data_IF_846414410726
#
_entry.id   IF_846414410726
#
_cell.length_a   1.000
_cell.length_b   1.000
_cell.length_c   1.000
_cell.angle_alpha   90.00
_cell.angle_beta   90.00
_cell.angle_gamma   90.00
#
_symmetry.space_group_name_H-M   'P 1'
#
loop_
_entity.id
_entity.type
_entity.pdbx_description
1 polymer ?
2 non-polymer ?
3 non-polymer ?
4 water ?
#
# COMPACT_ATOMS: atom_id res chain seq x y z
N UNK A 1 -6.31 -8.87 -3.20
CA UNK A 1 -6.57 -8.85 -4.67
C UNK A 1 -7.28 -7.52 -4.94
N UNK A 2 -7.29 -7.15 -6.23
CA UNK A 2 -7.74 -5.82 -6.63
C UNK A 2 -9.17 -5.86 -7.18
N UNK A 3 -10.15 -5.10 -6.67
CA UNK A 3 -11.47 -5.00 -7.32
C UNK A 3 -11.36 -4.26 -8.65
N UNK A 4 -12.33 -4.51 -9.57
CA UNK A 4 -12.09 -4.13 -10.98
C UNK A 4 -12.15 -2.65 -11.28
N UNK A 5 -12.75 -1.85 -10.40
CA UNK A 5 -12.90 -0.41 -10.65
C UNK A 5 -11.61 0.34 -10.30
N UNK A 6 -10.56 -0.37 -9.79
CA UNK A 6 -9.32 0.27 -9.40
C UNK A 6 -8.22 0.03 -10.46
N UNK A 7 -7.40 1.04 -10.71
CA UNK A 7 -6.07 0.75 -11.27
C UNK A 7 -5.14 0.27 -10.13
N UNK A 8 -4.01 -0.29 -10.53
CA UNK A 8 -3.04 -0.70 -9.46
C UNK A 8 -2.67 0.50 -8.60
N UNK A 9 -2.43 1.67 -9.20
CA UNK A 9 -2.05 2.84 -8.37
C UNK A 9 -3.14 3.27 -7.43
N UNK A 10 -4.42 3.26 -7.94
CA UNK A 10 -5.54 3.64 -7.06
C UNK A 10 -5.69 2.66 -5.92
N UNK A 11 -5.49 1.37 -6.21
CA UNK A 11 -5.57 0.35 -5.16
C UNK A 11 -4.44 0.52 -4.14
N UNK A 12 -3.21 0.83 -4.60
CA UNK A 12 -2.10 1.13 -3.70
C UNK A 12 -2.50 2.29 -2.75
N UNK A 13 -3.04 3.36 -3.34
CA UNK A 13 -3.43 4.51 -2.51
C UNK A 13 -4.48 4.11 -1.47
N UNK A 14 -5.48 3.33 -1.90
CA UNK A 14 -6.57 2.88 -1.00
C UNK A 14 -6.06 2.00 0.12
N UNK A 15 -5.10 1.08 -0.17
CA UNK A 15 -4.63 0.14 0.84
C UNK A 15 -3.53 0.75 1.74
N UNK A 16 -2.68 1.64 1.18
CA UNK A 16 -1.45 1.99 1.89
C UNK A 16 -1.25 3.46 2.18
N UNK A 17 -2.15 4.34 1.71
CA UNK A 17 -2.01 5.78 1.96
C UNK A 17 -3.24 6.35 2.63
N UNK A 18 -4.42 6.05 2.12
CA UNK A 18 -5.68 6.67 2.65
C UNK A 18 -6.22 5.91 3.85
N UNK A 19 -5.56 6.11 4.99
CA UNK A 19 -6.01 5.48 6.22
C UNK A 19 -7.19 6.33 6.75
N UNK A 20 -8.42 5.83 6.57
CA UNK A 20 -9.60 6.69 6.73
C UNK A 20 -9.94 6.94 8.22
N UNK A 21 -9.32 6.21 9.13
CA UNK A 21 -9.38 6.40 10.58
C UNK A 21 -7.99 6.13 11.14
N UNK A 22 -7.58 6.76 12.26
CA UNK A 22 -6.31 6.37 12.90
C UNK A 22 -6.44 5.03 13.66
N UNK A 23 -7.66 4.46 13.71
CA UNK A 23 -7.86 3.14 14.34
C UNK A 23 -7.87 2.08 13.24
N UNK A 24 -7.04 1.03 13.39
CA UNK A 24 -6.98 -0.03 12.38
C UNK A 24 -8.32 -0.75 12.17
N UNK A 25 -9.09 -1.04 13.26
CA UNK A 25 -10.35 -1.79 13.02
C UNK A 25 -11.24 -1.02 12.06
N UNK A 26 -11.35 0.29 12.23
CA UNK A 26 -12.18 1.11 11.34
C UNK A 26 -11.55 1.23 9.95
N UNK A 27 -10.23 1.56 9.88
CA UNK A 27 -9.63 1.78 8.55
C UNK A 27 -9.66 0.53 7.70
N UNK A 28 -9.48 -0.64 8.33
CA UNK A 28 -9.44 -1.89 7.59
C UNK A 28 -10.82 -2.28 7.00
N UNK A 29 -11.90 -1.76 7.57
CA UNK A 29 -13.24 -2.06 6.99
C UNK A 29 -13.26 -1.69 5.52
N UNK A 30 -12.62 -0.59 5.08
CA UNK A 30 -12.67 -0.14 3.68
C UNK A 30 -12.02 -1.23 2.83
N UNK A 31 -10.76 -1.61 3.16
CA UNK A 31 -10.05 -2.61 2.39
C UNK A 31 -10.82 -3.90 2.33
N UNK A 32 -11.30 -4.31 3.50
CA UNK A 32 -11.95 -5.63 3.61
C UNK A 32 -13.30 -5.66 2.85
N UNK A 33 -14.05 -4.55 2.90
CA UNK A 33 -15.32 -4.50 2.17
C UNK A 33 -15.04 -4.53 0.66
N UNK A 34 -13.96 -3.94 0.20
CA UNK A 34 -13.60 -4.03 -1.21
C UNK A 34 -13.09 -5.42 -1.61
N UNK A 35 -12.30 -6.12 -0.74
CA UNK A 35 -11.73 -7.45 -1.03
C UNK A 35 -12.67 -8.61 -0.71
N UNK A 36 -13.77 -8.31 0.01
CA UNK A 36 -14.69 -9.39 0.45
C UNK A 36 -14.00 -10.44 1.32
N UNK A 37 -13.11 -9.99 2.21
CA UNK A 37 -12.50 -10.88 3.18
C UNK A 37 -11.78 -9.96 4.19
N UNK A 38 -11.42 -10.50 5.35
CA UNK A 38 -10.60 -9.74 6.29
C UNK A 38 -9.12 -10.00 6.01
N UNK A 39 -8.45 -8.99 5.46
CA UNK A 39 -7.02 -9.11 5.18
C UNK A 39 -6.25 -9.33 6.47
N UNK A 40 -5.30 -10.26 6.46
CA UNK A 40 -4.64 -10.65 7.72
C UNK A 40 -3.73 -9.57 8.30
N UNK A 41 -3.03 -8.82 7.44
CA UNK A 41 -2.24 -7.69 7.92
C UNK A 41 -2.10 -6.66 6.80
N UNK A 42 -1.78 -5.40 7.19
CA UNK A 42 -1.69 -4.33 6.22
C UNK A 42 -0.97 -3.15 6.83
N UNK A 43 -0.07 -2.51 6.02
CA UNK A 43 0.58 -1.28 6.44
C UNK A 43 -0.03 -0.04 5.78
N UNK A 44 -0.28 0.99 6.62
CA UNK A 44 -0.58 2.33 6.11
C UNK A 44 0.65 3.22 6.38
N UNK A 45 1.20 3.80 5.29
CA UNK A 45 2.32 4.76 5.38
C UNK A 45 1.75 6.15 5.64
N UNK A 46 2.27 6.85 6.67
CA UNK A 46 1.78 8.20 6.97
C UNK A 46 2.64 9.19 6.18
N UNK A 47 2.41 9.14 4.83
CA UNK A 47 3.09 10.05 3.86
C UNK A 47 2.07 10.35 2.78
N UNK A 48 2.46 11.23 1.85
CA UNK A 48 1.52 11.64 0.79
C UNK A 48 1.74 10.78 -0.47
N UNK A 49 0.68 10.65 -1.28
CA UNK A 49 0.83 9.97 -2.58
C UNK A 49 1.93 10.60 -3.43
N UNK A 50 2.00 11.93 -3.48
CA UNK A 50 3.05 12.61 -4.26
C UNK A 50 4.45 12.23 -3.74
N UNK A 51 4.61 12.11 -2.40
CA UNK A 51 5.90 11.69 -1.85
C UNK A 51 6.30 10.28 -2.34
N UNK A 52 5.32 9.37 -2.42
CA UNK A 52 5.59 8.02 -2.93
C UNK A 52 5.98 8.04 -4.41
N UNK A 53 5.23 8.83 -5.19
CA UNK A 53 5.58 9.00 -6.62
C UNK A 53 7.02 9.46 -6.73
N UNK A 54 7.47 10.41 -5.90
CA UNK A 54 8.86 10.87 -5.95
C UNK A 54 9.84 9.75 -5.58
N UNK A 55 9.47 8.86 -4.64
CA UNK A 55 10.33 7.67 -4.35
C UNK A 55 10.48 6.82 -5.61
N UNK A 56 9.43 6.73 -6.47
CA UNK A 56 9.57 5.98 -7.73
C UNK A 56 10.73 6.54 -8.61
N UNK A 57 11.13 7.78 -8.38
CA UNK A 57 12.28 8.38 -9.10
C UNK A 57 13.67 8.04 -8.52
N UNK A 58 13.69 7.39 -7.34
CA UNK A 58 14.98 6.97 -6.75
C UNK A 58 15.53 5.78 -7.53
N UNK A 59 16.82 5.46 -7.33
CA UNK A 59 17.44 4.37 -8.13
C UNK A 59 16.66 3.07 -8.04
N UNK A 60 16.64 2.34 -9.15
CA UNK A 60 16.03 1.01 -9.15
C UNK A 60 16.85 0.03 -8.29
N UNK A 61 16.17 -0.90 -7.64
CA UNK A 61 16.79 -1.99 -6.89
C UNK A 61 15.94 -3.25 -7.06
N UNK A 62 16.57 -4.39 -6.75
CA UNK A 62 15.82 -5.64 -6.72
C UNK A 62 14.80 -5.65 -5.59
N UNK A 63 13.59 -6.14 -5.89
CA UNK A 63 12.57 -6.22 -4.86
C UNK A 63 12.90 -7.33 -3.87
N UNK A 64 13.06 -7.07 -2.56
CA UNK A 64 13.36 -8.18 -1.62
C UNK A 64 12.34 -9.29 -1.63
N UNK A 65 11.07 -8.98 -1.91
CA UNK A 65 10.08 -10.08 -1.92
C UNK A 65 10.08 -10.89 -3.20
N UNK A 66 10.73 -10.44 -4.27
CA UNK A 66 10.86 -11.24 -5.52
C UNK A 66 12.12 -10.91 -6.28
N UNK A 67 13.13 -11.75 -6.23
CA UNK A 67 14.47 -11.49 -6.75
C UNK A 67 14.49 -11.44 -8.28
N UNK A 68 13.31 -11.65 -8.92
CA UNK A 68 13.33 -11.51 -10.37
C UNK A 68 12.84 -10.13 -10.80
N UNK A 69 12.46 -9.25 -9.88
CA UNK A 69 11.91 -7.94 -10.26
C UNK A 69 12.87 -6.85 -9.87
N UNK A 70 13.00 -5.87 -10.80
CA UNK A 70 13.96 -4.76 -10.66
C UNK A 70 13.24 -3.40 -10.73
N UNK A 71 11.92 -3.39 -10.46
CA UNK A 71 11.13 -2.15 -10.49
C UNK A 71 10.88 -1.61 -9.06
N UNK A 72 11.71 -1.97 -8.11
CA UNK A 72 11.61 -1.46 -6.74
C UNK A 72 12.53 -0.26 -6.49
N UNK A 73 12.17 0.52 -5.44
CA UNK A 73 12.78 1.78 -5.12
C UNK A 73 12.75 1.97 -3.62
N UNK A 74 13.87 2.36 -3.00
CA UNK A 74 13.94 2.63 -1.55
C UNK A 74 13.53 4.04 -1.24
N UNK A 75 12.80 4.23 -0.14
CA UNK A 75 12.29 5.53 0.26
C UNK A 75 13.35 6.57 0.62
N UNK A 76 14.57 6.13 0.95
CA UNK A 76 15.59 7.16 1.27
C UNK A 76 15.50 7.67 2.71
N UNK A 77 14.33 8.12 3.13
CA UNK A 77 14.06 8.54 4.49
C UNK A 77 13.03 7.61 5.14
N UNK A 78 13.00 7.61 6.48
CA UNK A 78 11.97 6.90 7.21
C UNK A 78 10.69 7.75 7.20
N UNK A 79 9.58 7.01 7.34
CA UNK A 79 8.31 7.71 7.57
C UNK A 79 7.59 7.07 8.76
N UNK A 80 6.68 7.81 9.37
CA UNK A 80 5.76 7.17 10.34
C UNK A 80 4.83 6.27 9.55
N UNK A 81 4.43 5.16 10.21
CA UNK A 81 3.50 4.20 9.60
C UNK A 81 2.67 3.58 10.74
N UNK A 82 1.57 2.96 10.34
CA UNK A 82 0.75 2.11 11.24
C UNK A 82 0.57 0.75 10.59
N UNK A 83 0.94 -0.32 11.29
CA UNK A 83 0.76 -1.66 10.78
C UNK A 83 -0.43 -2.28 11.52
N UNK A 84 -1.38 -2.79 10.74
CA UNK A 84 -2.60 -3.40 11.26
C UNK A 84 -2.48 -4.93 11.19
N UNK A 85 -2.81 -5.64 12.28
CA UNK A 85 -2.78 -7.12 12.35
C UNK A 85 -4.13 -7.65 12.80
N UNK A 86 -4.70 -8.62 12.07
CA UNK A 86 -6.00 -9.15 12.38
C UNK A 86 -5.97 -9.93 13.73
N UNK A 87 -6.77 -9.55 14.68
CA UNK A 87 -6.85 -10.27 15.95
C UNK A 87 -8.10 -11.15 16.03
N UNK A 88 -9.10 -10.81 15.25
CA UNK A 88 -10.38 -11.46 15.32
C UNK A 88 -11.03 -11.64 13.95
N UNK A 89 -10.94 -12.80 13.31
CA UNK A 89 -11.24 -13.06 11.88
C UNK A 89 -12.60 -13.09 11.19
N UNK A 90 -13.72 -12.97 11.84
CA UNK A 90 -15.09 -13.04 11.37
C UNK A 90 -15.41 -13.43 9.92
N UNK A 91 -15.21 -14.72 9.63
CA UNK A 91 -15.60 -15.37 8.40
C UNK A 91 -16.95 -14.89 7.85
N UNK A 92 -18.03 -14.95 8.61
CA UNK A 92 -19.34 -14.68 7.96
C UNK A 92 -19.95 -13.39 8.46
N UNK A 93 -19.10 -12.35 8.52
CA UNK A 93 -19.52 -11.00 8.83
C UNK A 93 -18.22 -10.19 8.94
N UNK A 94 -17.77 -9.75 7.80
CA UNK A 94 -16.42 -9.11 7.75
C UNK A 94 -16.45 -7.82 8.54
N UNK A 95 -17.61 -7.21 8.75
CA UNK A 95 -17.51 -5.94 9.46
C UNK A 95 -17.16 -6.19 10.93
N UNK A 96 -17.20 -7.44 11.41
CA UNK A 96 -16.92 -7.67 12.83
C UNK A 96 -15.45 -8.08 13.00
N UNK A 97 -14.68 -8.01 11.95
CA UNK A 97 -13.22 -8.22 12.14
C UNK A 97 -12.62 -7.09 12.97
N UNK A 98 -11.69 -7.45 13.84
CA UNK A 98 -10.96 -6.45 14.66
C UNK A 98 -9.45 -6.65 14.48
N UNK A 99 -8.75 -5.51 14.65
CA UNK A 99 -7.32 -5.42 14.43
C UNK A 99 -6.57 -4.82 15.62
N UNK A 100 -5.32 -5.22 15.77
CA UNK A 100 -4.34 -4.48 16.56
C UNK A 100 -3.63 -3.44 15.64
N UNK A 101 -3.06 -2.42 16.27
CA UNK A 101 -2.34 -1.37 15.55
C UNK A 101 -0.95 -1.17 16.20
N UNK A 102 0.08 -1.08 15.33
CA UNK A 102 1.45 -0.89 15.79
C UNK A 102 2.01 0.34 15.09
N UNK A 103 2.34 1.42 15.79
CA UNK A 103 2.99 2.60 15.18
C UNK A 103 4.48 2.38 15.10
N UNK A 104 5.12 2.89 14.04
CA UNK A 104 6.54 2.74 13.84
C UNK A 104 7.06 3.82 12.93
N UNK A 105 8.41 3.98 12.89
CA UNK A 105 9.07 4.87 11.95
C UNK A 105 10.06 4.00 11.17
N UNK A 106 9.83 3.81 9.88
CA UNK A 106 10.58 2.83 9.12
C UNK A 106 10.84 3.31 7.69
N UNK A 107 11.88 2.75 7.03
CA UNK A 107 12.02 2.94 5.59
C UNK A 107 11.02 2.01 4.90
N UNK A 108 10.75 2.29 3.60
CA UNK A 108 9.94 1.37 2.81
C UNK A 108 10.53 1.22 1.40
N UNK A 109 10.16 0.10 0.79
CA UNK A 109 10.52 -0.21 -0.61
C UNK A 109 9.22 -0.42 -1.39
N UNK A 110 9.03 0.35 -2.47
CA UNK A 110 7.83 0.25 -3.32
C UNK A 110 8.23 -0.17 -4.72
N UNK A 111 7.36 -0.95 -5.37
CA UNK A 111 7.47 -1.24 -6.80
C UNK A 111 6.61 -0.19 -7.52
N UNK A 112 7.19 0.34 -8.63
CA UNK A 112 6.51 1.32 -9.46
C UNK A 112 6.44 0.85 -10.90
N UNK A 113 5.40 1.31 -11.62
CA UNK A 113 5.21 0.96 -13.02
C UNK A 113 4.66 2.19 -13.75
N UNK A 114 4.72 2.09 -15.10
CA UNK A 114 3.96 3.03 -15.93
C UNK A 114 2.49 3.03 -15.55
N UNK A 115 1.85 4.24 -15.61
CA UNK A 115 0.44 4.32 -15.25
C UNK A 115 -0.46 3.51 -16.20
N UNK A 116 -1.69 3.25 -15.72
CA UNK A 116 -2.74 2.66 -16.60
C UNK A 116 -3.11 3.69 -17.62
N UNK A 117 -2.87 3.33 -18.90
CA UNK A 117 -3.05 4.33 -19.95
C UNK A 117 -4.46 4.90 -20.00
N UNK A 118 -5.48 4.05 -19.82
CA UNK A 118 -6.86 4.50 -20.01
C UNK A 118 -7.45 5.14 -18.76
N UNK A 119 -7.00 4.74 -17.57
CA UNK A 119 -7.73 5.09 -16.36
C UNK A 119 -6.96 5.93 -15.36
N UNK A 120 -5.61 5.88 -15.36
CA UNK A 120 -4.86 6.71 -14.42
C UNK A 120 -4.67 8.13 -14.98
N UNK A 121 -4.69 9.14 -14.11
CA UNK A 121 -4.54 10.53 -14.58
C UNK A 121 -3.16 10.79 -15.20
N UNK A 122 -3.11 11.55 -16.32
CA UNK A 122 -1.80 11.78 -16.96
C UNK A 122 -0.81 12.56 -16.12
N UNK A 123 -1.23 13.25 -15.04
CA UNK A 123 -0.39 13.95 -14.11
C UNK A 123 0.81 13.12 -13.69
N UNK A 124 0.62 11.80 -13.45
CA UNK A 124 1.72 10.94 -12.93
C UNK A 124 1.98 9.82 -13.91
N UNK A 125 2.97 9.94 -14.80
CA UNK A 125 3.29 8.87 -15.74
C UNK A 125 3.78 7.58 -15.03
N UNK A 126 4.44 7.74 -13.89
CA UNK A 126 5.01 6.62 -13.13
C UNK A 126 4.36 6.60 -11.74
N UNK A 127 3.88 5.42 -11.33
CA UNK A 127 3.06 5.34 -10.10
C UNK A 127 3.47 4.13 -9.29
N UNK A 128 3.29 4.24 -7.95
CA UNK A 128 3.48 3.06 -7.08
C UNK A 128 2.33 2.07 -7.24
N UNK A 129 2.69 0.79 -7.24
CA UNK A 129 1.72 -0.29 -7.46
C UNK A 129 1.76 -1.38 -6.41
N UNK A 130 2.83 -1.45 -5.59
CA UNK A 130 3.00 -2.56 -4.64
C UNK A 130 3.92 -2.08 -3.52
N UNK A 131 3.60 -2.40 -2.27
CA UNK A 131 4.45 -2.11 -1.13
C UNK A 131 5.26 -3.40 -0.86
N UNK A 132 6.55 -3.39 -1.22
CA UNK A 132 7.36 -4.62 -1.17
C UNK A 132 7.86 -4.91 0.24
N UNK A 133 8.27 -3.92 0.98
CA UNK A 133 8.91 -4.19 2.27
C UNK A 133 8.88 -2.94 3.11
N UNK A 134 8.78 -3.10 4.44
CA UNK A 134 9.07 -2.05 5.42
C UNK A 134 10.28 -2.52 6.25
N UNK A 135 11.18 -1.56 6.58
CA UNK A 135 12.45 -1.92 7.21
C UNK A 135 12.76 -1.00 8.39
X LIG B 1 0.65 -4.91 -2.35
X LIG B 1 -0.19 -3.75 -2.10
X LIG B 1 2.02 -4.85 -1.74
X LIG B 1 -0.03 -6.28 -1.85
X LIG B 1 -1.22 -6.51 -0.86
X LIG B 1 -2.53 -6.34 -1.47
X LIG B 1 -0.95 -5.70 0.35
X LIG B 1 -1.00 -8.05 -0.59
X LIG B 1 -0.93 -9.34 -1.38
X LIG B 1 0.45 -9.39 -1.86
X LIG B 1 -1.72 -9.30 -2.61
X LIG B 1 -1.26 -10.51 -0.47
X LIG B 1 -2.23 -11.00 0.64
X LIG B 1 -3.12 -9.95 1.03
X LIG B 1 -2.94 -12.13 -0.01
X LIG B 1 -1.63 -11.46 1.92
X LIG B 1 -0.62 -11.46 2.99
X LIG B 1 -1.16 -11.44 4.34
X LIG B 1 0.66 -12.31 2.99
X LIG B 1 0.91 -5.23 -3.85
X LIG B 1 -0.21 -5.17 -4.83
X LIG B 1 -0.07 -6.32 -5.85
X LIG B 1 1.22 -5.98 -6.57
X LIG B 1 0.39 -7.73 -5.32
X LIG B 1 -0.84 -8.41 -4.95
X LIG B 1 0.83 -8.33 -6.67
X LIG B 1 -0.18 -8.82 -7.53
X LIG B 1 1.56 -7.08 -7.26
X LIG B 1 3.11 -7.19 -7.28
X LIG B 1 4.09 -7.83 -6.36
X LIG B 1 5.33 -7.48 -6.76
X LIG B 1 5.23 -6.50 -7.84
X LIG B 1 6.17 -5.84 -8.48
X LIG B 1 7.51 -5.89 -8.36
X LIG B 1 5.71 -4.99 -9.45
X LIG B 1 4.39 -4.80 -9.75
X LIG B 1 3.40 -5.47 -9.08
X LIG B 1 3.92 -6.39 -8.13
X LIG B 1 0.25 -9.90 3.03
X LIG B 1 -0.53 -8.79 3.38
X LIG B 1 0.27 -7.68 3.30
X LIG B 1 1.10 -7.67 4.50
X LIG B 1 1.18 -7.56 1.93
X LIG B 1 1.51 -6.14 1.64
X LIG B 1 2.65 -7.78 2.72
X LIG B 1 3.62 -7.27 1.93
X LIG B 1 2.48 -7.35 4.02
X LIG B 1 3.33 -8.21 5.03
X LIG B 1 3.46 -9.55 5.17
X LIG B 1 4.24 -9.93 6.14
X LIG B 1 4.72 -8.77 6.77
X LIG B 1 5.57 -8.62 7.84
X LIG B 1 6.14 -9.61 8.49
X LIG B 1 5.78 -7.21 8.25
X LIG B 1 5.18 -6.25 7.63
X LIG B 1 4.38 -6.45 6.51
X LIG B 1 4.10 -7.67 6.09
X LIG C 1 8.40 9.69 1.95
X LIG C 1 8.40 10.86 2.47
X LIG C 1 7.37 9.05 1.70
X LIG C 1 9.72 9.03 1.65
#
# INVERSE_FOLDING_TARGET
>A
MKPPQFTWAQWFETQHINMTSQQCTNAMQVINNYQRRCKNQNTFLLTTFANVVNVCGNPNMTCPSNKTRKNCHHSGSQVPLIHCNLTTPSPQNISNCRYAQTPANMFYIVACDNRDQRRDPPQYPVVPVHLDRII
>B hetero
1 AP5 PA O1A O2A O3A PB O1B O2B O3B PG O1G O2G O3G PD O1D O2D O3D PE O1E O2E O5F C5F C4F O4F C3F O3F C2F O2F C1F N9A C8A N7A C5A C6A N6A N1A C2A N3A C4A O5J C5J C4J O4J C3J O3J C2J O2J C1J N9B C8B N7B C5B C6B N6B N1B C2B N3B C4B
>C hetero
1 ACY C O OXT CH3
#
